data_IF_582348984085
#
_entry.id   IF_582348984085
#
_cell.length_a   1.000
_cell.length_b   1.000
_cell.length_c   1.000
_cell.angle_alpha   90.00
_cell.angle_beta   90.00
_cell.angle_gamma   90.00
#
_symmetry.space_group_name_H-M   'P 1'
#
loop_
_entity.id
_entity.type
_entity.pdbx_description
1 polymer ?
#
# COMPACT_ATOMS: atom_id res chain seq x y z
N UNK A 1 0.94 -23.12 40.14
CA UNK A 1 0.91 -24.31 39.55
C UNK A 1 0.52 -24.43 38.48
N UNK A 2 1.21 -25.16 37.16
CA UNK A 2 0.94 -24.81 35.32
C UNK A 2 0.02 -25.92 35.36
N UNK A 3 -0.74 -25.62 34.53
CA UNK A 3 -1.57 -26.58 33.96
C UNK A 3 -0.98 -28.01 33.24
N UNK A 4 -1.31 -28.98 33.92
CA UNK A 4 -1.03 -30.31 33.34
C UNK A 4 -0.56 -30.09 31.13
N UNK A 5 0.16 -30.80 30.69
CA UNK A 5 1.08 -30.76 29.68
C UNK A 5 -0.30 -30.94 28.56
N UNK A 6 -1.45 -32.06 28.79
CA UNK A 6 -2.38 -32.49 27.62
C UNK A 6 -3.55 -31.23 27.81
N UNK A 7 -4.02 -30.84 28.75
CA UNK A 7 -4.62 -28.98 28.74
C UNK A 7 -3.99 -27.97 28.33
N UNK A 8 -2.78 -27.96 27.85
CA UNK A 8 -2.14 -26.97 27.39
C UNK A 8 -2.22 -26.66 25.86
N UNK A 9 -1.96 -28.42 25.34
CA UNK A 9 -1.87 -28.29 23.84
C UNK A 9 -3.74 -28.19 23.56
N UNK A 10 -4.25 -29.10 24.23
CA UNK A 10 -5.89 -28.64 23.91
C UNK A 10 -5.73 -27.23 24.11
N UNK A 11 -5.55 -26.36 24.70
CA UNK A 11 -6.11 -24.65 24.65
C UNK A 11 -4.80 -24.38 23.78
N UNK A 12 -4.42 -24.15 23.47
CA UNK A 12 -2.99 -23.79 22.14
C UNK A 12 -3.66 -24.04 20.81
N UNK A 13 -3.98 -25.39 20.61
CA UNK A 13 -4.91 -25.91 19.76
C UNK A 13 -5.84 -24.94 19.79
N UNK A 14 -6.98 -24.78 20.89
CA UNK A 14 -8.20 -24.03 20.38
C UNK A 14 -8.16 -22.69 20.28
N UNK A 15 -6.86 -22.17 20.36
CA UNK A 15 -6.19 -20.20 20.55
C UNK A 15 -6.03 -20.47 18.59
N UNK A 16 -5.42 -21.50 18.08
CA UNK A 16 -4.77 -21.04 16.67
C UNK A 16 -5.83 -21.19 15.93
N UNK A 17 -7.30 -22.29 16.51
CA UNK A 17 -8.35 -22.60 15.47
C UNK A 17 -9.33 -20.86 15.41
N UNK A 18 -9.82 -20.89 16.93
CA UNK A 18 -10.47 -19.49 17.27
C UNK A 18 -9.80 -18.24 16.54
N UNK A 19 -8.33 -18.03 16.27
CA UNK A 19 -7.26 -17.16 15.96
C UNK A 19 -7.83 -17.07 14.29
N UNK A 20 -7.98 -17.89 13.38
CA UNK A 20 -7.96 -17.83 12.37
C UNK A 20 -9.59 -17.80 11.81
N UNK A 21 -9.75 -18.68 12.36
CA UNK A 21 -11.77 -18.23 12.26
C UNK A 21 -12.41 -16.71 12.45
N UNK A 22 -11.88 -16.13 13.50
CA UNK A 22 -12.38 -14.75 13.56
C UNK A 22 -11.66 -14.11 12.90
N UNK A 23 -10.16 -14.31 12.46
CA UNK A 23 -9.50 -12.75 11.90
C UNK A 23 -9.23 -13.18 10.43
N UNK A 24 -9.46 -14.28 10.01
CA UNK A 24 -9.23 -14.79 8.44
C UNK A 24 -7.99 -13.86 7.95
N UNK A 25 -7.05 -14.04 8.72
CA UNK A 25 -5.57 -14.02 8.07
C UNK A 25 -5.09 -15.18 7.44
N UNK A 26 -3.52 -14.75 6.05
CA UNK A 26 -3.26 -15.96 5.82
C UNK A 26 -2.16 -16.72 6.74
N UNK A 27 -1.69 -17.68 6.53
CA UNK A 27 -1.21 -18.62 7.24
C UNK A 27 -0.29 -18.38 7.83
N UNK A 28 1.01 -17.56 7.60
CA UNK A 28 1.83 -16.74 7.83
C UNK A 28 1.57 -15.10 9.46
N UNK A 29 0.75 -14.56 8.45
CA UNK A 29 0.16 -13.46 9.92
C UNK A 29 -0.19 -14.61 10.95
N UNK A 30 -0.64 -15.47 10.61
CA UNK A 30 -1.57 -16.09 11.70
C UNK A 30 -0.48 -16.45 12.71
N UNK A 31 0.26 -17.01 11.80
CA UNK A 31 1.88 -17.52 12.75
C UNK A 31 2.18 -16.35 13.22
N UNK A 32 2.57 -15.38 12.36
CA UNK A 32 3.07 -14.17 13.34
C UNK A 32 2.60 -13.42 14.92
N UNK A 33 1.32 -13.74 14.63
CA UNK A 33 0.41 -13.07 15.68
C UNK A 33 0.24 -13.83 16.57
N UNK A 34 0.63 -15.08 16.78
CA UNK A 34 0.12 -16.52 17.50
C UNK A 34 1.72 -16.56 18.59
N UNK A 35 3.21 -16.33 17.65
CA UNK A 35 4.08 -16.72 18.30
C UNK A 35 4.59 -15.78 19.20
N UNK A 36 4.03 -15.21 19.81
CA UNK A 36 4.22 -14.35 21.22
C UNK A 36 3.29 -15.24 22.68
N UNK A 37 2.66 -15.88 21.97
CA UNK A 37 1.86 -16.63 23.18
C UNK A 37 1.50 -18.01 22.96
N UNK A 38 2.41 -18.18 21.65
CA UNK A 38 3.19 -19.92 21.59
C UNK A 38 4.28 -20.09 20.76
N UNK A 39 5.10 -19.45 21.58
CA UNK A 39 6.99 -19.53 20.91
C UNK A 39 7.19 -21.16 20.18
N UNK A 40 6.54 -21.94 20.71
CA UNK A 40 7.16 -23.46 19.74
C UNK A 40 6.07 -23.21 18.88
N UNK A 41 5.30 -22.07 18.03
CA UNK A 41 4.62 -22.62 16.95
C UNK A 41 5.25 -22.62 16.30
N UNK A 42 5.80 -23.65 15.02
CA UNK A 42 6.19 -23.50 13.47
C UNK A 42 4.87 -23.62 12.31
N UNK A 43 5.30 -22.98 11.66
CA UNK A 43 4.81 -22.80 10.69
C UNK A 43 3.46 -24.55 9.88
N UNK A 44 4.39 -25.31 9.90
CA UNK A 44 3.98 -26.79 9.68
C UNK A 44 2.92 -27.44 10.70
N UNK A 45 3.20 -27.06 11.64
CA UNK A 45 2.29 -27.23 13.16
C UNK A 45 1.08 -26.44 13.33
N UNK A 46 1.18 -25.02 12.44
CA UNK A 46 -0.09 -24.46 12.29
C UNK A 46 -0.66 -25.08 11.18
N UNK A 47 -0.55 -25.26 10.14
CA UNK A 47 -0.75 -25.53 9.09
C UNK A 47 -1.37 -27.01 9.20
N UNK A 48 -0.86 -28.15 9.62
CA UNK A 48 -1.34 -29.31 10.09
C UNK A 48 -2.63 -28.63 10.93
N UNK A 49 -2.56 -28.26 12.39
CA UNK A 49 -3.60 -28.02 12.75
C UNK A 49 -4.86 -27.32 11.84
N UNK A 50 -4.71 -26.56 10.72
CA UNK A 50 -5.64 -25.79 10.25
C UNK A 50 -6.41 -26.52 9.05
N UNK A 51 -6.00 -27.74 8.97
CA UNK A 51 -5.99 -28.85 8.03
C UNK A 51 -7.11 -29.51 8.43
N UNK A 52 -6.65 -29.91 9.86
CA UNK A 52 -7.24 -31.08 10.62
C UNK A 52 -8.93 -30.49 10.89
N UNK A 53 -9.23 -29.06 10.73
CA UNK A 53 -10.39 -28.06 11.19
C UNK A 53 -11.11 -27.53 9.70
N UNK A 54 -10.74 -28.15 8.84
CA UNK A 54 -10.88 -27.71 7.30
C UNK A 54 -10.82 -26.29 7.29
N UNK A 55 -9.93 -25.50 7.80
CA UNK A 55 -9.73 -23.99 8.10
C UNK A 55 -8.33 -23.44 7.63
N UNK A 56 -8.11 -24.30 6.27
CA UNK A 56 -6.41 -24.13 6.24
C UNK A 56 -6.53 -23.01 4.79
N UNK A 57 -7.55 -23.41 4.36
CA UNK A 57 -8.05 -22.17 2.79
C UNK A 57 -8.91 -21.38 3.76
N UNK A 58 -8.35 -19.70 3.36
CA UNK A 58 -9.56 -18.81 3.20
C UNK A 58 -10.73 -18.97 2.80
N UNK A 59 -12.07 -18.89 3.08
CA UNK A 59 -13.25 -19.14 2.60
C UNK A 59 -13.50 -17.99 1.08
N UNK A 60 -13.75 -18.71 0.09
CA UNK A 60 -13.99 -18.23 -1.23
C UNK A 60 -15.02 -16.67 -0.80
N UNK A 61 -14.09 -15.91 -1.03
CA UNK A 61 -15.59 -14.26 -0.44
C UNK A 61 -16.11 -14.25 -2.20
N UNK A 62 -16.91 -15.06 -2.34
CA UNK A 62 -18.27 -15.33 -3.25
C UNK A 62 -18.86 -13.58 -3.20
N UNK A 63 -18.25 -12.59 -3.34
CA UNK A 63 -18.77 -11.89 -3.82
C UNK A 63 -18.37 -12.06 -5.35
N UNK A 64 -19.51 -11.35 -6.20
CA UNK A 64 -19.29 -11.44 -7.88
C UNK A 64 -17.75 -10.62 -7.98
N UNK A 65 -17.21 -11.64 -8.44
CA UNK A 65 -15.78 -11.43 -9.05
C UNK A 65 -15.76 -10.19 -10.49
N UNK A 66 -15.59 -9.20 -9.82
CA UNK A 66 -15.47 -8.30 -11.31
C UNK A 66 -14.54 -8.92 -12.16
N UNK A 67 -15.07 -9.40 -13.26
CA UNK A 67 -14.18 -10.10 -14.42
C UNK A 67 -12.57 -9.49 -14.07
N UNK A 68 -11.74 -10.71 -13.81
CA UNK A 68 -10.04 -10.22 -13.55
C UNK A 68 -9.99 -9.15 -14.73
N UNK A 69 -10.00 -7.63 -13.97
CA UNK A 69 -9.37 -6.65 -15.04
C UNK A 69 -7.82 -7.42 -15.35
N UNK A 70 -7.90 -7.34 -16.28
CA UNK A 70 -5.67 -7.89 -17.02
C UNK A 70 -5.26 -6.53 -16.59
N UNK A 71 -4.21 -6.57 -15.56
CA UNK A 71 -3.69 -5.26 -15.36
C UNK A 71 -2.85 -5.04 -16.55
N UNK A 72 -3.26 -4.04 -16.85
CA UNK A 72 -2.74 -2.97 -17.99
C UNK A 72 -1.52 -3.33 -18.04
N UNK A 73 -0.58 -4.21 -18.89
CA UNK A 73 0.96 -3.40 -19.16
C UNK A 73 1.27 -2.01 -19.55
N UNK A 74 2.21 -1.56 -18.24
CA UNK A 74 2.39 -0.49 -18.10
C UNK A 74 4.05 -0.11 -18.68
N UNK A 75 4.66 0.95 -19.61
CA UNK A 75 5.92 0.97 -19.86
C UNK A 75 7.17 1.06 -18.52
N UNK A 76 7.93 0.66 -18.52
CA UNK A 76 8.94 0.51 -17.80
C UNK A 76 8.83 2.76 -17.89
N UNK A 77 8.99 3.37 -16.44
CA UNK A 77 8.92 4.41 -16.58
C UNK A 77 7.02 5.15 -16.74
N UNK A 78 6.53 4.52 -16.05
CA UNK A 78 4.92 4.96 -15.65
C UNK A 78 5.11 5.40 -14.20
N UNK A 79 5.35 6.19 -13.87
CA UNK A 79 5.50 6.37 -11.99
C UNK A 79 3.81 6.65 -11.63
N UNK A 80 3.08 6.46 -10.60
CA UNK A 80 2.71 6.86 -9.34
C UNK A 80 2.91 7.41 -8.26
N UNK A 81 2.52 8.90 -7.79
CA UNK A 81 2.92 9.32 -6.74
C UNK A 81 2.33 9.94 -6.48
N UNK A 82 2.37 9.38 -4.86
CA UNK A 82 0.95 9.78 -3.83
C UNK A 82 1.64 10.58 -2.53
N UNK A 83 0.96 11.05 -1.41
CA UNK A 83 1.13 11.75 -0.55
C UNK A 83 0.55 11.15 0.95
N UNK A 84 1.04 10.06 1.24
CA UNK A 84 0.36 9.96 3.03
C UNK A 84 1.32 10.79 3.84
N UNK A 85 -0.38 10.99 5.07
CA UNK A 85 -0.09 11.84 6.13
C UNK A 85 0.69 10.78 7.24
N UNK A 86 1.77 10.81 7.78
CA UNK A 86 1.88 9.69 9.19
C UNK A 86 1.88 10.88 10.32
N UNK A 87 1.14 10.16 11.47
CA UNK A 87 1.42 10.69 12.24
C UNK A 87 2.35 9.93 13.52
N UNK A 88 3.06 10.86 13.96
CA UNK A 88 4.46 10.38 15.21
C UNK A 88 4.01 11.10 16.10
N UNK A 89 4.43 10.50 17.19
CA UNK A 89 4.83 11.50 18.83
C UNK A 89 4.88 12.83 18.92
N UNK A 90 6.09 13.39 17.40
CA UNK A 90 6.86 14.32 17.72
C UNK A 90 5.67 15.43 16.63
N UNK A 91 4.28 15.09 16.14
CA UNK A 91 3.68 15.73 15.02
C UNK A 91 3.79 14.85 13.99
N UNK A 92 2.88 16.07 12.94
CA UNK A 92 2.79 14.77 11.84
C UNK A 92 3.81 15.67 10.61
N UNK A 93 4.00 14.45 9.87
CA UNK A 93 4.73 14.39 8.59
C UNK A 93 4.05 13.58 7.35
N UNK A 94 4.83 14.02 6.00
CA UNK A 94 4.11 13.81 5.27
C UNK A 94 5.25 12.82 4.79
N UNK A 95 4.53 11.61 3.86
CA UNK A 95 5.18 10.63 3.53
C UNK A 95 4.80 10.41 1.68
N UNK A 96 5.84 11.40 1.27
CA UNK A 96 5.53 11.36 -0.76
C UNK A 96 6.91 9.93 -0.74
N UNK A 97 5.67 9.68 -1.75
CA UNK A 97 6.24 8.40 -2.13
C UNK A 97 6.19 8.39 -3.98
N UNK A 98 7.26 7.84 -4.50
CA UNK A 98 6.79 7.55 -6.18
C UNK A 98 7.14 5.61 -6.47
N UNK A 99 6.57 5.39 -6.95
CA UNK A 99 6.35 3.73 -7.59
C UNK A 99 6.62 3.70 -9.09
N UNK A 100 7.46 2.86 -9.57
CA UNK A 100 7.15 2.30 -11.00
C UNK A 100 6.32 1.66 -10.96
N UNK A 101 5.13 1.70 -11.76
CA UNK A 101 4.29 0.28 -12.00
C UNK A 101 4.95 -1.07 -12.42
N UNK A 102 5.69 -0.92 -13.21
CA UNK A 102 6.80 -2.03 -14.09
C UNK A 102 7.70 -2.43 -13.46
N UNK A 103 8.92 -1.52 -13.39
CA UNK A 103 10.07 -1.87 -12.54
C UNK A 103 10.32 -2.07 -11.18
N UNK A 104 9.10 -2.14 -10.57
CA UNK A 104 8.71 -2.07 -8.84
C UNK A 104 9.43 -0.73 -8.55
N UNK A 105 10.43 -0.11 -8.94
CA UNK A 105 11.24 1.14 -8.23
C UNK A 105 10.91 1.87 -7.62
N UNK A 106 10.70 2.19 -6.08
CA UNK A 106 9.95 3.06 -5.29
C UNK A 106 11.20 3.48 -4.61
N UNK A 107 10.51 5.14 -4.76
CA UNK A 107 11.32 6.56 -3.98
C UNK A 107 10.46 6.43 -2.85
N UNK A 108 10.67 7.03 -1.72
CA UNK A 108 10.07 8.13 -0.27
C UNK A 108 10.96 8.96 0.04
N UNK A 109 10.14 10.15 0.32
CA UNK A 109 10.74 11.29 1.26
C UNK A 109 9.60 11.76 2.15
N UNK A 110 10.25 11.75 3.62
CA UNK A 110 9.43 12.33 4.05
C UNK A 110 9.38 13.72 4.73
N UNK A 111 8.40 14.59 4.90
CA UNK A 111 8.61 16.26 5.07
C UNK A 111 7.52 16.45 5.78
N UNK A 112 7.97 17.67 6.39
CA UNK A 112 6.98 18.64 7.50
C UNK A 112 5.77 18.91 7.09
N UNK A 113 5.79 19.03 5.24
CA UNK A 113 4.46 19.60 5.25
C UNK A 113 4.11 19.65 3.72
N UNK A 114 2.77 18.63 3.22
CA UNK A 114 2.47 18.67 2.01
C UNK A 114 2.39 19.85 1.29
N UNK A 115 3.09 20.38 0.09
CA UNK A 115 3.05 21.38 -0.17
C UNK A 115 3.19 21.22 -2.00
N UNK A 116 3.43 22.64 -2.67
CA UNK A 116 3.79 22.62 -4.24
C UNK A 116 5.28 22.66 -4.21
N UNK A 117 5.81 23.46 -3.65
CA UNK A 117 7.57 22.81 -3.11
C UNK A 117 8.14 21.71 -3.00
N UNK A 118 7.43 20.96 -1.67
CA UNK A 118 8.07 19.41 -1.88
C UNK A 118 7.73 19.01 -3.00
N UNK A 119 6.29 19.03 -3.35
CA UNK A 119 6.15 17.69 -4.76
C UNK A 119 6.95 18.25 -5.69
N UNK A 120 7.44 19.27 -6.32
CA UNK A 120 8.47 19.61 -7.25
C UNK A 120 9.90 18.76 -6.78
N UNK A 121 10.17 19.68 -5.61
CA UNK A 121 11.34 19.00 -5.51
C UNK A 121 11.39 17.14 -5.20
N UNK A 122 10.38 16.86 -4.91
CA UNK A 122 10.63 15.51 -4.37
C UNK A 122 10.49 14.61 -6.57
N UNK A 123 10.10 15.45 -7.20
CA UNK A 123 10.11 14.81 -8.86
C UNK A 123 10.94 15.04 -9.05
N UNK A 124 12.00 15.93 -9.01
CA UNK A 124 13.29 16.31 -9.12
C UNK A 124 14.50 15.13 -8.21
N UNK A 125 13.96 14.79 -7.36
CA UNK A 125 14.91 13.39 -6.61
C UNK A 125 14.52 12.46 -7.15
N UNK A 126 13.41 12.11 -7.33
CA UNK A 126 13.23 11.00 -8.51
C UNK A 126 13.59 10.90 -9.80
N UNK A 127 13.87 12.50 -10.59
CA UNK A 127 14.08 11.97 -11.87
C UNK A 127 15.77 11.53 -11.78
N UNK A 128 16.44 12.20 -10.53
CA UNK A 128 17.49 11.87 -10.27
C UNK A 128 18.47 10.63 -10.24
N UNK A 129 17.24 10.03 -9.55
CA UNK A 129 17.21 8.58 -8.62
C UNK A 129 17.53 7.17 -9.30
N UNK A 130 16.11 7.76 -10.64
CA UNK A 130 15.67 6.77 -11.53
C UNK A 130 17.05 6.34 -12.54
N UNK A 131 17.30 5.21 -12.85
CA UNK A 131 18.55 5.06 -13.73
C UNK A 131 17.58 5.13 -15.38
N UNK A 132 16.77 5.36 -15.72
CA UNK A 132 15.91 5.36 -16.85
C UNK A 132 15.02 6.76 -16.69
N UNK A 133 14.24 7.08 -17.92
CA UNK A 133 13.36 7.74 -18.19
C UNK A 133 12.11 7.85 -17.60
N UNK A 134 11.91 8.75 -17.22
CA UNK A 134 10.21 9.06 -16.65
C UNK A 134 9.57 9.15 -17.97
N UNK A 135 8.54 8.78 -18.15
CA UNK A 135 7.53 8.88 -19.60
C UNK A 135 6.51 9.49 -18.99
N UNK A 136 5.66 8.98 -17.74
CA UNK A 136 4.25 9.54 -17.79
C UNK A 136 4.32 9.44 -16.10
N UNK A 137 3.90 10.22 -14.76
CA UNK A 137 3.55 10.14 -13.67
C UNK A 137 1.61 10.63 -13.25
N UNK A 138 1.47 9.48 -12.91
CA UNK A 138 -0.10 9.41 -12.11
C UNK A 138 -0.05 10.25 -10.82
N UNK A 139 -0.76 11.48 -10.44
CA UNK A 139 -1.06 11.69 -9.40
C UNK A 139 -2.21 11.80 -8.72
N UNK A 140 -2.77 12.44 -7.90
CA UNK A 140 -4.48 12.35 -7.38
C UNK A 140 -4.53 13.92 -7.65
N UNK A 141 -5.36 14.33 -7.94
CA UNK A 141 -6.23 15.88 -7.71
C UNK A 141 -6.15 16.78 -6.81
N UNK A 142 -4.66 16.13 -5.39
CA UNK A 142 -4.36 17.07 -4.48
C UNK A 142 -4.09 18.46 -5.14
N UNK A 143 -4.28 19.80 -3.88
CA UNK A 143 -3.48 21.02 -4.26
C UNK A 143 -1.98 20.96 -4.60
N UNK A 144 -1.44 19.95 -3.69
CA UNK A 144 0.41 19.66 -4.23
C UNK A 144 0.55 19.53 -5.73
N UNK A 145 -0.26 19.01 -6.58
CA UNK A 145 -0.09 18.62 -7.81
C UNK A 145 -0.82 18.86 -8.89
N UNK A 146 -2.15 19.81 -8.71
CA UNK A 146 -2.99 20.51 -9.69
C UNK A 146 -3.50 21.86 -9.02
N UNK A 147 -3.91 22.59 -9.77
CA UNK A 147 -4.34 23.54 -9.08
C UNK A 147 -6.12 23.37 -8.68
N UNK A 148 -6.98 24.36 -8.16
CA UNK A 148 -8.18 24.01 -7.87
C UNK A 148 -8.95 24.22 -9.26
N UNK A 149 -10.05 23.52 -9.09
CA UNK A 149 -11.01 23.60 -10.01
C UNK A 149 -11.86 24.76 -10.44
N UNK A 150 -11.80 25.99 -9.38
CA UNK A 150 -12.30 27.42 -9.24
C UNK A 150 -10.92 27.84 -9.64
N UNK A 151 -9.96 27.79 -10.06
CA UNK A 151 -9.03 28.69 -10.25
C UNK A 151 -8.71 28.59 -12.16
N UNK A 152 -10.16 28.76 -12.50
CA UNK A 152 -10.09 28.96 -14.18
C UNK A 152 -8.93 29.76 -14.69
N UNK A 153 -8.30 30.82 -14.72
CA UNK A 153 -7.31 31.87 -14.80
C UNK A 153 -5.88 31.30 -14.56
N UNK A 154 -5.78 30.16 -13.46
CA UNK A 154 -4.51 29.92 -13.18
C UNK A 154 -3.33 29.31 -14.45
N UNK A 155 -2.20 29.28 -14.37
CA UNK A 155 -1.34 29.36 -14.97
C UNK A 155 -0.81 27.56 -15.24
N UNK A 156 -0.54 27.31 -15.61
CA UNK A 156 -0.39 25.75 -15.49
C UNK A 156 0.28 25.24 -13.76
N UNK A 157 -0.43 24.34 -13.29
CA UNK A 157 0.93 23.92 -12.10
C UNK A 157 1.98 24.11 -11.94
N UNK A 158 2.85 24.49 -10.72
CA UNK A 158 4.45 24.13 -11.04
C UNK A 158 4.77 22.78 -11.39
N UNK A 159 4.31 22.18 -11.04
CA UNK A 159 4.44 20.27 -10.81
C UNK A 159 4.51 19.79 -12.31
N UNK A 160 3.01 20.36 -13.13
CA UNK A 160 2.71 20.05 -14.32
C UNK A 160 3.92 20.74 -14.97
N UNK A 161 4.22 21.76 -15.20
CA UNK A 161 5.72 22.99 -15.78
C UNK A 161 6.50 21.93 -15.77
N UNK A 162 7.30 21.55 -14.90
CA UNK A 162 7.99 20.59 -14.84
C UNK A 162 8.25 19.10 -15.10
N UNK A 163 6.70 18.11 -15.29
CA UNK A 163 7.00 17.47 -16.25
C UNK A 163 7.05 17.99 -17.25
N UNK A 164 6.42 18.97 -17.80
CA UNK A 164 6.17 19.60 -19.18
C UNK A 164 7.89 19.60 -19.53
N UNK A 165 8.64 20.37 -19.04
CA UNK A 165 10.15 20.90 -18.98
C UNK A 165 11.48 18.94 -18.90
N UNK A 166 10.52 18.38 -18.48
CA UNK A 166 11.51 16.79 -18.57
C UNK A 166 10.66 16.28 -19.87
N UNK A 167 9.69 16.80 -20.23
CA UNK A 167 9.03 15.62 -21.44
C UNK A 167 8.13 14.72 -20.76
N UNK A 168 7.53 14.53 -19.62
CA UNK A 168 6.72 13.69 -18.92
C UNK A 168 5.31 14.23 -19.26
N UNK A 169 4.82 13.20 -19.43
CA UNK A 169 3.28 13.38 -19.08
C UNK A 169 2.29 13.21 -18.15
N UNK A 170 1.91 14.18 -17.10
CA UNK A 170 1.06 14.38 -15.85
C UNK A 170 -0.49 13.77 -16.41
N UNK A 171 -0.33 12.80 -15.53
CA UNK A 171 -1.96 12.26 -15.53
C UNK A 171 -2.22 12.82 -14.20
N UNK A 172 -3.75 12.95 -14.17
CA UNK A 172 -4.66 12.95 -12.99
C UNK A 172 -5.56 11.80 -12.64
N UNK A 173 -5.53 11.08 -11.75
CA UNK A 173 -6.45 10.18 -11.19
C UNK A 173 -7.81 10.53 -11.18
N UNK A 174 -9.07 9.76 -11.87
CA UNK A 174 -10.26 10.13 -12.69
C UNK A 174 -11.22 10.60 -10.72
N UNK A 175 -11.46 11.72 -10.95
CA UNK A 175 -12.50 11.65 -9.05
C UNK A 175 -13.24 11.23 -9.51
N UNK A 176 -13.50 10.17 -8.76
CA UNK A 176 -14.89 8.94 -8.22
C UNK A 176 -15.85 9.69 -7.67
N UNK A 177 -16.76 10.03 -8.72
CA UNK A 177 -18.10 10.33 -8.26
C UNK A 177 -18.55 9.85 -6.76
N UNK A 178 -19.11 10.21 -5.61
CA UNK A 178 -19.63 9.13 -4.77
C UNK A 178 -21.09 8.57 -5.48
N UNK A 179 -21.52 7.14 -5.33
CA UNK A 179 -22.93 7.32 -6.38
C UNK A 179 -23.96 8.02 -5.40
N UNK A 180 -24.64 8.72 -6.22
CA UNK A 180 -25.97 9.50 -5.68
C UNK A 180 -27.16 8.53 -5.03
#
# INVERSE_FOLDING_TARGET
>A
MGAPPRQRRSVERYHRVAFRKHTLLPLDDCLYALQPSIPRLTRSSLHRCLQRHDISRLPEITGDDPAKKRFKNYPIGDFHIDIAQVQTDEGKLYLFVAIDRTSTFALTELHASANKLFAVQFLRTVLQAVPYTLQTVLTDNGIQFTNRSSDRYACAHLFTRVCEEHGIEHRLTKVKHPPD
#
